data_IF_921401002350
#
_entry.id   IF_921401002350
#
_cell.length_a   1.000
_cell.length_b   1.000
_cell.length_c   1.000
_cell.angle_alpha   90.00
_cell.angle_beta   90.00
_cell.angle_gamma   90.00
#
_symmetry.space_group_name_H-M   'P 1'
#
loop_
_entity.id
_entity.type
_entity.pdbx_description
1 polymer ?
#
# COMPACT_ATOMS: atom_id res chain seq x y z
N UNK A 1 50.90 16.73 50.54
CA UNK A 1 51.16 15.89 49.39
C UNK A 1 49.46 15.44 49.56
N UNK A 2 48.66 16.14 48.61
CA UNK A 2 48.27 16.74 47.18
C UNK A 2 47.27 17.32 46.98
N UNK A 3 47.27 18.67 46.48
CA UNK A 3 45.97 19.36 46.10
C UNK A 3 45.38 18.78 44.54
N UNK A 4 44.31 18.04 44.91
CA UNK A 4 43.51 17.84 43.06
C UNK A 4 42.81 18.66 43.02
N UNK A 5 42.85 19.75 42.34
CA UNK A 5 42.28 20.87 41.36
C UNK A 5 41.31 20.11 40.61
N UNK A 6 39.76 20.26 40.82
CA UNK A 6 38.97 19.82 39.91
C UNK A 6 39.16 20.67 38.85
N UNK A 7 39.60 20.37 37.59
CA UNK A 7 38.82 21.39 36.01
C UNK A 7 37.74 21.09 36.02
N UNK A 8 36.55 22.50 35.95
CA UNK A 8 34.95 22.53 35.07
C UNK A 8 35.46 22.97 33.62
N UNK A 9 35.05 21.90 33.00
CA UNK A 9 35.15 22.17 31.73
C UNK A 9 33.57 22.43 31.69
N UNK A 10 33.44 23.62 30.99
CA UNK A 10 32.03 23.84 30.56
C UNK A 10 31.75 22.87 28.98
N UNK A 11 30.69 22.29 29.22
CA UNK A 11 29.95 20.83 28.38
C UNK A 11 29.48 22.38 27.47
N UNK A 12 29.97 22.29 26.49
CA UNK A 12 29.26 22.97 25.29
C UNK A 12 28.05 21.76 24.58
N UNK A 13 27.11 22.54 25.38
CA UNK A 13 26.09 21.87 24.17
C UNK A 13 25.64 22.62 22.75
N UNK A 14 26.35 21.31 21.88
CA UNK A 14 26.55 21.91 20.54
C UNK A 14 25.18 20.97 20.35
N UNK A 15 23.98 22.43 20.16
CA UNK A 15 22.67 22.47 19.62
C UNK A 15 23.34 21.72 18.29
N UNK A 16 22.73 20.59 17.64
CA UNK A 16 22.55 20.21 16.20
C UNK A 16 21.54 20.95 15.85
N UNK A 17 21.12 21.96 15.26
CA UNK A 17 19.95 22.65 14.67
C UNK A 17 19.96 21.88 13.16
N UNK A 18 19.21 20.76 12.76
CA UNK A 18 19.04 19.92 11.84
C UNK A 18 17.95 20.60 10.95
N UNK A 19 18.93 21.86 10.31
CA UNK A 19 18.13 22.56 9.34
C UNK A 19 18.57 21.70 8.24
N UNK A 20 17.99 20.43 8.16
CA UNK A 20 17.97 20.17 6.62
C UNK A 20 16.48 20.56 6.08
N UNK A 21 16.45 21.99 5.27
CA UNK A 21 15.09 22.27 4.97
C UNK A 21 15.71 23.07 3.36
N UNK A 22 16.42 22.20 2.52
CA UNK A 22 16.20 22.63 1.42
C UNK A 22 15.26 22.55 0.87
N UNK A 23 14.31 24.10 0.65
CA UNK A 23 13.19 24.05 0.14
C UNK A 23 13.36 23.51 -1.43
N UNK A 24 13.22 22.57 -1.58
CA UNK A 24 13.10 21.57 -3.23
C UNK A 24 12.13 20.95 -3.47
N UNK A 25 11.62 20.75 -5.14
CA UNK A 25 10.72 19.68 -5.15
C UNK A 25 11.03 18.84 -4.90
N UNK A 26 10.26 17.56 -4.72
CA UNK A 26 10.55 16.13 -4.43
C UNK A 26 11.67 15.48 -5.78
N UNK A 27 12.83 14.65 -5.02
CA UNK A 27 14.04 14.70 -5.98
C UNK A 27 13.69 13.61 -7.21
N UNK A 28 13.96 14.21 -8.71
CA UNK A 28 13.93 13.34 -9.32
C UNK A 28 14.24 11.18 -9.27
N UNK A 29 15.04 11.41 -8.51
CA UNK A 29 15.71 10.45 -7.84
C UNK A 29 16.53 10.15 -6.33
N UNK A 30 16.57 9.52 -5.87
CA UNK A 30 17.34 8.98 -4.47
C UNK A 30 18.75 8.12 -4.28
N UNK A 31 19.46 8.69 -4.08
CA UNK A 31 21.13 7.74 -3.79
C UNK A 31 20.39 6.21 -2.57
N UNK A 32 20.90 5.46 -3.06
CA UNK A 32 20.42 4.47 -1.77
C UNK A 32 20.66 4.51 -0.66
N UNK A 33 21.60 5.41 -0.12
CA UNK A 33 22.08 5.73 1.12
C UNK A 33 20.92 6.48 1.97
N UNK A 34 20.32 7.48 1.26
CA UNK A 34 19.23 8.38 1.15
C UNK A 34 18.24 7.77 1.14
N UNK A 35 17.97 6.68 0.56
CA UNK A 35 16.65 5.50 0.30
C UNK A 35 16.50 5.01 1.68
N UNK A 36 17.81 4.57 2.20
CA UNK A 36 17.98 3.79 3.42
C UNK A 36 17.74 4.25 4.38
N UNK A 37 18.10 5.71 4.20
CA UNK A 37 17.98 6.65 5.85
C UNK A 37 16.41 7.22 5.75
N UNK A 38 15.84 7.08 5.06
CA UNK A 38 14.44 7.72 5.02
C UNK A 38 13.50 6.93 5.33
N UNK A 39 13.64 5.14 5.09
CA UNK A 39 13.35 4.15 5.36
C UNK A 39 13.28 3.82 6.69
N UNK A 40 14.64 4.19 7.08
CA UNK A 40 15.08 3.70 8.76
C UNK A 40 14.71 4.98 9.88
N UNK A 41 14.69 6.07 9.02
CA UNK A 41 14.38 7.13 9.92
C UNK A 41 12.93 7.27 10.02
N UNK A 42 11.77 7.35 9.32
CA UNK A 42 10.34 7.17 9.05
C UNK A 42 9.80 5.72 9.96
N UNK A 43 10.25 4.98 9.74
CA UNK A 43 10.02 3.77 10.39
C UNK A 43 9.95 3.85 12.31
N UNK A 44 8.67 3.00 12.44
CA UNK A 44 8.35 2.89 14.00
C UNK A 44 8.78 1.53 14.23
N UNK A 45 8.58 1.29 15.45
CA UNK A 45 8.89 -0.41 16.20
C UNK A 45 7.47 -1.03 15.24
N UNK A 46 7.57 -2.13 14.81
CA UNK A 46 7.37 -2.93 14.41
C UNK A 46 5.75 -3.64 15.09
N UNK A 47 4.55 -3.78 14.61
CA UNK A 47 3.72 -4.86 15.18
C UNK A 47 3.20 -5.77 14.74
N UNK A 48 2.22 -6.68 15.03
CA UNK A 48 1.68 -7.49 15.10
C UNK A 48 0.27 -8.17 14.02
N UNK A 49 0.64 -8.47 13.21
CA UNK A 49 -0.48 -9.30 12.55
C UNK A 49 -0.21 -10.92 12.02
N UNK A 50 -1.58 -11.45 12.18
CA UNK A 50 -1.58 -13.03 12.44
C UNK A 50 -1.51 -13.98 11.03
N UNK A 51 -1.79 -12.74 10.14
CA UNK A 51 -2.10 -13.52 8.84
C UNK A 51 -0.75 -13.42 7.94
N UNK A 52 -0.33 -14.63 6.85
CA UNK A 52 0.20 -13.59 5.52
C UNK A 52 -0.20 -12.80 4.55
N UNK A 53 -0.42 -12.08 4.58
CA UNK A 53 -0.91 -10.88 3.97
C UNK A 53 0.15 -10.65 2.73
N UNK A 54 0.58 -11.46 1.94
CA UNK A 54 1.34 -11.16 0.70
C UNK A 54 1.04 -10.86 -0.26
N UNK A 55 -0.48 -11.04 -0.84
CA UNK A 55 -1.89 -10.60 -1.85
C UNK A 55 -2.66 -9.47 -1.22
N UNK A 56 -3.51 -9.21 -1.37
CA UNK A 56 -4.68 -8.10 -0.96
C UNK A 56 -5.43 -9.34 -1.26
N UNK A 57 -6.54 -9.03 -0.27
CA UNK A 57 -7.88 -9.95 -0.80
C UNK A 57 -9.42 -9.26 -0.90
N UNK A 58 -8.72 -7.90 -1.50
CA UNK A 58 -9.66 -6.60 -1.67
C UNK A 58 -10.21 -6.76 -3.26
N UNK A 59 -11.08 -7.88 -3.53
CA UNK A 59 -11.82 -7.87 -5.07
C UNK A 59 -11.92 -7.34 -5.88
N UNK A 60 -12.41 -5.72 -5.05
CA UNK A 60 -12.94 -4.60 -5.72
C UNK A 60 -12.04 -3.64 -5.93
N UNK A 61 -10.75 -3.83 -5.50
CA UNK A 61 -9.61 -2.72 -5.05
C UNK A 61 -9.68 -1.98 -6.65
N UNK A 62 -9.49 -2.39 -7.65
CA UNK A 62 -9.60 -1.52 -9.10
C UNK A 62 -10.83 -0.99 -9.15
N UNK A 63 -12.14 -1.02 -8.52
CA UNK A 63 -13.43 -0.31 -9.27
C UNK A 63 -13.29 1.40 -8.95
N UNK A 64 -12.09 1.72 -8.29
CA UNK A 64 -11.97 3.22 -7.82
C UNK A 64 -11.29 3.76 -8.88
N UNK A 65 -10.12 3.46 -9.59
CA UNK A 65 -9.15 3.56 -10.31
C UNK A 65 -9.51 4.84 -11.56
N UNK A 66 -10.97 4.62 -12.19
CA UNK A 66 -10.85 5.81 -12.93
C UNK A 66 -11.28 6.66 -11.97
N UNK A 67 -11.82 7.16 -11.13
CA UNK A 67 -11.99 7.80 -9.72
C UNK A 67 -10.69 8.45 -9.67
N UNK A 68 -9.70 7.72 -9.22
CA UNK A 68 -8.40 8.30 -9.00
C UNK A 68 -7.98 9.00 -9.80
N UNK A 69 -7.84 8.69 -11.38
CA UNK A 69 -8.00 9.24 -12.84
C UNK A 69 -8.43 10.47 -12.77
N UNK A 70 -9.80 10.89 -12.74
CA UNK A 70 -10.51 11.57 -13.15
C UNK A 70 -10.38 13.04 -11.89
N UNK A 71 -10.44 12.60 -10.64
CA UNK A 71 -10.69 13.08 -9.30
C UNK A 71 -9.57 13.71 -8.75
N UNK A 72 -8.03 13.06 -8.98
CA UNK A 72 -7.04 13.26 -7.94
C UNK A 72 -6.57 14.00 -8.86
N UNK A 73 -4.95 14.46 -8.38
CA UNK A 73 -4.29 14.96 -9.18
C UNK A 73 -2.79 14.07 -9.68
N UNK A 74 -2.06 14.38 -10.76
CA UNK A 74 -1.13 13.76 -11.12
C UNK A 74 0.15 14.34 -10.11
N UNK A 75 1.72 13.34 -9.35
CA UNK A 75 2.47 14.12 -8.67
C UNK A 75 2.42 13.82 -7.34
N UNK A 76 2.97 14.57 -6.30
CA UNK A 76 2.54 14.75 -5.21
C UNK A 76 3.03 13.01 -4.15
N UNK A 77 2.84 13.15 -3.06
CA UNK A 77 3.16 12.10 -2.35
C UNK A 77 1.68 11.15 -2.35
N UNK A 78 2.53 9.74 -2.19
CA UNK A 78 1.54 8.87 -2.39
C UNK A 78 1.92 8.08 -1.09
N UNK A 79 0.53 7.96 -0.52
CA UNK A 79 0.82 7.16 0.68
C UNK A 79 -0.06 5.83 0.63
N UNK A 80 0.24 4.40 1.18
CA UNK A 80 -0.46 3.63 0.92
C UNK A 80 0.28 2.42 2.05
N UNK A 81 -1.39 1.45 2.18
CA UNK A 81 -1.04 0.52 3.41
C UNK A 81 -1.20 -0.85 2.33
N UNK A 82 -0.16 -2.17 3.42
CA UNK A 82 -0.17 -3.64 2.11
C UNK A 82 -0.07 -3.56 1.00
N UNK A 83 -0.02 -4.56 0.02
CA UNK A 83 1.04 -5.43 -0.37
C UNK A 83 1.09 -4.48 -2.19
N UNK A 84 0.88 -5.08 -3.42
CA UNK A 84 0.82 -4.78 -4.44
C UNK A 84 0.34 -4.45 -5.14
N UNK A 85 -1.06 -3.85 -4.57
CA UNK A 85 -2.50 -3.17 -4.85
C UNK A 85 -2.17 -1.80 -5.04
N UNK A 86 -0.95 -1.15 -3.90
CA UNK A 86 -0.61 -0.09 -4.01
C UNK A 86 -0.12 0.11 -5.82
N UNK A 87 0.64 -0.82 -6.43
CA UNK A 87 1.08 -0.37 -7.56
C UNK A 87 0.45 -0.22 -8.41
N UNK A 88 -0.80 -0.90 -8.79
CA UNK A 88 -1.94 -0.23 -9.59
C UNK A 88 -2.09 0.88 -8.71
N UNK A 89 -2.79 1.79 -8.09
CA UNK A 89 -2.76 3.23 -7.81
C UNK A 89 -1.76 4.15 -7.95
N UNK A 90 -0.54 3.46 -7.88
CA UNK A 90 0.56 4.08 -8.55
C UNK A 90 0.26 4.62 -9.97
N UNK A 91 -0.13 3.47 -10.40
CA UNK A 91 0.10 3.31 -12.23
C UNK A 91 -0.94 4.91 -12.46
N UNK A 92 -1.94 4.86 -11.47
CA UNK A 92 -3.18 5.36 -11.70
C UNK A 92 -2.80 6.82 -11.18
N UNK A 93 -2.54 7.21 -10.33
CA UNK A 93 -2.31 8.48 -9.92
C UNK A 93 -1.06 9.14 -10.43
N UNK A 94 0.28 8.17 -10.63
CA UNK A 94 1.37 8.86 -11.06
C UNK A 94 2.10 9.44 -10.14
N UNK A 95 2.34 9.41 -9.22
CA UNK A 95 2.70 10.49 -7.91
C UNK A 95 4.17 10.79 -7.99
N UNK A 96 5.22 11.59 -7.08
CA UNK A 96 6.27 12.24 -7.53
C UNK A 96 6.96 11.22 -6.05
N UNK A 97 6.43 10.45 -5.18
CA UNK A 97 7.27 9.83 -4.29
C UNK A 97 6.01 8.89 -3.83
N UNK A 98 6.43 7.47 -3.53
CA UNK A 98 5.37 7.02 -3.02
C UNK A 98 6.10 6.22 -1.36
N UNK A 99 5.26 6.15 -0.31
CA UNK A 99 5.68 5.56 0.81
C UNK A 99 4.65 4.34 1.11
N UNK A 100 4.81 3.62 1.32
CA UNK A 100 4.37 1.83 1.98
C UNK A 100 4.25 2.15 3.16
N UNK A 101 3.54 2.08 4.17
CA UNK A 101 3.30 2.43 5.58
C UNK A 101 2.31 1.12 5.89
N UNK A 102 3.02 0.20 6.57
CA UNK A 102 2.27 -0.65 7.09
C UNK A 102 3.13 -1.07 8.45
N UNK A 103 1.79 -1.79 9.42
CA UNK A 103 2.50 -2.11 11.03
C UNK A 103 3.48 -3.30 11.16
N UNK A 104 3.41 -3.69 9.76
CA UNK A 104 4.37 -4.98 9.84
C UNK A 104 5.76 -5.22 9.17
N UNK A 105 6.57 -5.80 9.94
CA UNK A 105 8.54 -5.45 9.34
C UNK A 105 7.96 -6.06 7.68
N UNK A 106 7.33 -7.06 7.86
CA UNK A 106 7.12 -8.60 6.76
C UNK A 106 6.89 -7.73 5.74
N UNK A 107 5.96 -6.39 5.61
CA UNK A 107 5.28 -6.04 5.06
C UNK A 107 6.38 -4.95 3.79
N UNK A 108 7.37 -4.13 4.92
CA UNK A 108 8.59 -3.33 4.10
C UNK A 108 9.07 -4.27 3.58
N UNK A 109 9.53 -5.50 4.20
CA UNK A 109 10.87 -6.88 3.50
C UNK A 109 9.98 -7.26 2.22
N UNK A 110 8.32 -7.29 1.96
CA UNK A 110 8.66 -7.75 0.64
C UNK A 110 8.46 -6.76 -0.27
N UNK A 111 7.86 -5.36 0.37
CA UNK A 111 8.28 -4.01 -1.01
C UNK A 111 9.77 -4.08 -1.27
N UNK A 112 10.73 -4.57 -0.66
CA UNK A 112 12.21 -4.54 -0.60
C UNK A 112 12.10 -5.35 -1.82
N UNK A 113 11.97 -6.81 -1.61
CA UNK A 113 11.87 -8.04 -2.26
C UNK A 113 11.10 -7.86 -4.12
N UNK A 114 9.97 -6.97 -4.02
CA UNK A 114 9.43 -6.23 -5.20
C UNK A 114 10.49 -5.13 -5.84
N UNK A 115 10.98 -4.37 -4.97
CA UNK A 115 11.64 -3.42 -5.44
C UNK A 115 13.18 -4.46 -6.62
N UNK A 116 13.91 -5.31 -5.74
CA UNK A 116 14.94 -6.33 -6.36
C UNK A 116 14.21 -6.82 -7.42
N UNK A 117 12.95 -7.43 -7.21
CA UNK A 117 12.31 -8.13 -8.68
C UNK A 117 12.32 -6.67 -10.40
N UNK A 118 11.92 -5.66 -9.30
CA UNK A 118 11.57 -4.46 -10.74
C UNK A 118 12.84 -4.33 -11.54
N UNK A 119 13.97 -4.25 -10.63
CA UNK A 119 15.38 -4.23 -10.47
C UNK A 119 15.62 -5.16 -12.12
N UNK A 120 15.27 -6.23 -11.35
CA UNK A 120 15.97 -7.35 -12.30
C UNK A 120 15.16 -7.33 -13.78
N UNK A 121 13.83 -7.52 -13.63
CA UNK A 121 12.62 -7.63 -14.69
C UNK A 121 12.85 -6.40 -15.72
N UNK A 122 12.63 -7.16 -17.58
CA UNK A 122 12.61 -6.45 -18.13
C UNK A 122 11.22 -5.40 -18.31
N UNK A 123 10.33 -6.53 -18.35
CA UNK A 123 8.66 -6.71 -18.85
C UNK A 123 8.34 -7.26 -17.81
N UNK A 124 6.37 -7.06 -18.31
CA UNK A 124 5.38 -7.17 -17.17
C UNK A 124 5.72 -9.10 -17.21
N UNK A 125 5.85 -9.75 -18.48
CA UNK A 125 6.41 -10.96 -18.35
C UNK A 125 7.32 -11.56 -17.72
N UNK A 126 8.57 -10.51 -17.81
CA UNK A 126 9.81 -11.32 -17.01
C UNK A 126 9.49 -11.32 -15.41
N UNK A 127 8.78 -10.02 -15.14
CA UNK A 127 8.17 -9.88 -13.94
C UNK A 127 7.92 -11.04 -12.62
N UNK A 128 6.83 -11.74 -13.82
CA UNK A 128 6.51 -12.33 -13.20
C UNK A 128 6.96 -13.57 -13.12
N UNK A 129 7.90 -14.65 -14.00
CA UNK A 129 8.52 -15.41 -14.22
C UNK A 129 9.97 -15.14 -13.32
N UNK A 130 10.03 -14.34 -12.80
CA UNK A 130 11.06 -14.11 -12.12
C UNK A 130 10.36 -14.17 -10.30
N UNK A 131 9.47 -13.44 -10.69
CA UNK A 131 8.54 -13.59 -9.12
C UNK A 131 8.10 -15.04 -8.87
N UNK A 132 7.84 -15.69 -9.69
CA UNK A 132 7.28 -17.58 -9.59
C UNK A 132 8.59 -18.48 -9.68
N UNK A 133 9.55 -18.00 -9.71
CA UNK A 133 10.44 -18.76 -11.03
C UNK A 133 10.33 -19.82 -11.68
N UNK A 134 9.80 -19.47 -12.91
CA UNK A 134 8.98 -20.16 -13.50
C UNK A 134 10.27 -19.83 -15.03
N UNK A 135 10.42 -20.68 -15.79
CA UNK A 135 11.25 -20.56 -17.25
C UNK A 135 10.40 -21.07 -18.62
N UNK A 136 10.88 -20.58 -19.61
CA UNK A 136 9.87 -21.56 -20.26
C UNK A 136 9.94 -22.98 -20.95
N UNK A 137 8.55 -24.04 -20.85
CA UNK A 137 8.47 -25.22 -21.25
C UNK A 137 10.05 -26.13 -22.37
N UNK A 138 9.82 -25.45 -23.30
CA UNK A 138 11.12 -25.71 -24.51
C UNK A 138 12.49 -25.29 -24.08
N UNK A 139 12.51 -24.95 -23.30
CA UNK A 139 14.42 -25.44 -23.13
C UNK A 139 14.96 -24.27 -23.41
N UNK A 140 14.32 -22.78 -24.52
CA UNK A 140 14.88 -21.43 -25.10
C UNK A 140 14.91 -20.76 -23.78
N UNK A 141 15.84 -20.57 -23.11
CA UNK A 141 16.68 -19.58 -22.66
C UNK A 141 16.36 -18.22 -23.27
N UNK A 142 16.91 -18.08 -24.13
CA UNK A 142 17.02 -17.04 -24.96
C UNK A 142 15.51 -16.06 -25.23
N UNK A 143 15.05 -16.47 -24.97
CA UNK A 143 13.17 -15.45 -24.95
C UNK A 143 12.97 -15.09 -23.30
N UNK A 144 13.64 -14.85 -22.43
CA UNK A 144 12.74 -14.14 -21.26
C UNK A 144 11.70 -13.28 -21.92
N UNK A 145 9.97 -13.63 -21.94
CA UNK A 145 9.35 -13.11 -22.47
C UNK A 145 8.95 -13.18 -23.76
N UNK A 146 7.62 -13.82 -24.30
CA UNK A 146 7.33 -13.08 -25.19
C UNK A 146 5.70 -13.65 -25.20
N UNK A 147 4.78 -12.80 -24.33
CA UNK A 147 3.46 -12.14 -25.27
C UNK A 147 3.84 -10.67 -25.67
N UNK A 148 3.74 -10.02 -26.79
CA UNK A 148 4.08 -8.96 -26.93
C UNK A 148 3.62 -7.52 -26.43
N UNK A 149 4.40 -6.18 -26.20
CA UNK A 149 4.30 -5.49 -25.77
C UNK A 149 2.81 -4.84 -25.50
N UNK A 150 1.80 -4.95 -26.79
CA UNK A 150 0.79 -5.23 -26.72
C UNK A 150 -0.12 -6.15 -26.19
N UNK A 151 0.38 -7.46 -25.51
CA UNK A 151 -0.78 -8.32 -24.84
C UNK A 151 -1.38 -8.18 -23.77
N UNK A 152 -2.63 -8.27 -23.70
CA UNK A 152 -2.91 -7.80 -22.03
C UNK A 152 -2.74 -9.20 -21.27
N UNK A 153 -3.32 -8.50 -20.01
CA UNK A 153 -2.83 -9.08 -18.86
C UNK A 153 -3.14 -10.04 -18.48
N UNK A 154 -4.54 -10.81 -19.35
CA UNK A 154 -5.01 -12.24 -19.43
C UNK A 154 -3.87 -12.76 -20.27
N UNK A 155 -3.66 -12.53 -21.08
CA UNK A 155 -2.85 -13.40 -22.31
C UNK A 155 -1.47 -13.92 -21.80
N UNK A 156 -0.75 -12.79 -21.34
CA UNK A 156 0.21 -12.91 -20.39
C UNK A 156 -0.32 -14.23 -19.16
N UNK A 157 -0.96 -14.02 -18.59
CA UNK A 157 -1.08 -14.70 -17.24
C UNK A 157 -1.18 -16.20 -17.86
N UNK A 158 -2.42 -16.27 -18.88
CA UNK A 158 -2.40 -17.50 -19.45
C UNK A 158 -1.03 -17.98 -20.00
N UNK A 159 0.00 -17.09 -20.70
CA UNK A 159 1.54 -17.88 -21.30
C UNK A 159 2.13 -18.60 -20.04
N UNK A 160 1.78 -17.40 -19.25
CA UNK A 160 3.07 -18.04 -17.68
C UNK A 160 2.23 -19.63 -17.36
N UNK A 161 1.18 -19.32 -17.09
CA UNK A 161 0.30 -20.95 -16.75
C UNK A 161 1.02 -21.64 -17.46
N UNK A 162 0.56 -21.68 -19.02
CA UNK A 162 0.42 -22.78 -20.27
C UNK A 162 1.84 -23.04 -20.62
N UNK A 163 2.44 -22.47 -21.01
CA UNK A 163 3.86 -22.52 -21.64
C UNK A 163 5.36 -22.31 -20.63
N UNK A 164 4.84 -21.77 -19.18
CA UNK A 164 5.95 -22.16 -18.66
C UNK A 164 6.24 -22.87 -17.22
N UNK A 165 6.83 -23.39 -16.90
CA UNK A 165 7.10 -24.36 -15.68
C UNK A 165 7.39 -23.88 -14.22
N UNK A 166 7.20 -23.70 -13.51
CA UNK A 166 8.40 -23.83 -11.82
C UNK A 166 9.51 -24.30 -11.70
N UNK A 167 10.43 -23.89 -11.46
CA UNK A 167 11.91 -24.87 -11.51
C UNK A 167 12.72 -23.99 -10.09
N UNK A 168 13.06 -25.39 -9.32
CA UNK A 168 13.50 -25.23 -8.04
C UNK A 168 15.02 -24.69 -8.15
N UNK A 169 15.59 -25.23 -9.10
CA UNK A 169 17.15 -24.43 -9.35
C UNK A 169 16.78 -23.42 -9.73
N UNK A 170 16.10 -22.84 -10.44
CA UNK A 170 16.17 -21.28 -10.96
C UNK A 170 15.53 -20.96 -9.79
N UNK A 171 14.98 -21.40 -8.99
CA UNK A 171 14.27 -20.40 -7.33
C UNK A 171 15.60 -19.92 -6.55
N UNK A 172 16.18 -21.00 -6.80
CA UNK A 172 17.56 -21.14 -5.79
C UNK A 172 18.97 -19.54 -6.50
N UNK A 173 18.79 -20.16 -7.49
CA UNK A 173 19.40 -19.01 -8.66
C UNK A 173 19.14 -17.77 -8.18
N UNK A 174 17.61 -17.29 -8.61
CA UNK A 174 16.73 -15.95 -8.76
C UNK A 174 16.98 -15.63 -6.93
N UNK A 175 16.98 -16.93 -5.66
CA UNK A 175 17.32 -15.92 -5.10
C UNK A 175 18.16 -15.47 -4.41
N UNK A 176 19.55 -15.69 -4.80
CA UNK A 176 20.92 -15.32 -5.23
C UNK A 176 20.74 -14.10 -5.40
N UNK A 177 20.49 -13.70 -6.43
CA UNK A 177 19.93 -12.20 -7.17
C UNK A 177 19.29 -11.53 -6.46
N UNK A 178 18.16 -12.17 -6.42
CA UNK A 178 17.17 -11.05 -5.41
C UNK A 178 18.20 -10.38 -3.91
N UNK A 179 18.84 -11.91 -3.22
CA UNK A 179 19.27 -11.51 -1.66
C UNK A 179 20.15 -10.23 -2.36
N UNK A 180 21.18 -10.29 -3.40
CA UNK A 180 22.50 -9.58 -3.94
C UNK A 180 21.40 -8.30 -3.59
N UNK A 181 20.69 -7.74 -4.53
CA UNK A 181 20.01 -6.69 -4.92
C UNK A 181 19.54 -6.16 -3.48
N UNK A 182 18.99 -6.65 -2.55
CA UNK A 182 17.85 -6.06 -1.48
C UNK A 182 19.42 -5.97 0.12
N UNK A 183 20.48 -6.47 -0.09
CA UNK A 183 21.22 -6.26 0.79
C UNK A 183 22.14 -4.87 0.03
N UNK A 184 21.78 -4.56 -0.93
CA UNK A 184 22.30 -2.91 -1.60
C UNK A 184 21.07 -2.11 -1.22
N UNK A 185 20.01 -2.45 -0.41
CA UNK A 185 18.86 -1.41 -0.08
C UNK A 185 19.24 -1.60 1.39
N UNK A 186 19.91 -2.19 2.35
CA UNK A 186 20.47 -2.21 3.84
C UNK A 186 19.87 -3.31 4.44
N UNK A 187 19.53 -4.39 4.13
CA UNK A 187 19.37 -5.54 4.84
C UNK A 187 20.22 -6.43 5.06
N UNK A 188 20.71 -6.29 5.57
CA UNK A 188 22.12 -7.04 6.07
C UNK A 188 21.61 -8.61 7.29
N UNK A 189 20.81 -8.42 8.15
CA UNK A 189 20.15 -8.97 9.12
C UNK A 189 19.30 -9.97 9.02
N UNK A 190 20.12 -11.57 9.08
CA UNK A 190 19.83 -12.57 9.04
C UNK A 190 18.03 -13.04 9.13
N UNK A 191 17.70 -13.02 10.05
CA UNK A 191 15.75 -13.02 10.27
C UNK A 191 15.28 -12.20 9.29
N UNK A 192 15.66 -10.75 8.93
CA UNK A 192 14.98 -10.34 7.79
C UNK A 192 15.39 -10.93 6.43
N UNK A 193 16.14 -11.80 6.14
CA UNK A 193 16.77 -12.54 4.77
C UNK A 193 16.01 -13.58 4.98
N UNK A 194 15.70 -14.59 6.16
CA UNK A 194 15.04 -15.65 6.15
C UNK A 194 13.53 -15.44 5.88
N UNK A 195 12.81 -14.60 6.27
CA UNK A 195 11.57 -13.99 6.27
C UNK A 195 11.76 -12.94 5.05
N UNK A 196 12.53 -12.64 4.04
CA UNK A 196 12.09 -12.55 2.63
C UNK A 196 12.08 -13.55 1.82
N UNK A 197 12.77 -14.31 2.12
CA UNK A 197 12.79 -16.13 1.93
C UNK A 197 11.67 -16.53 1.59
N UNK A 198 11.33 -16.92 3.06
CA UNK A 198 9.88 -17.42 3.61
C UNK A 198 8.74 -16.62 2.27
N UNK A 199 8.90 -15.28 2.09
CA UNK A 199 7.81 -14.51 1.34
C UNK A 199 8.05 -15.12 0.12
N UNK A 200 9.23 -14.64 -0.69
CA UNK A 200 9.94 -15.26 -2.02
C UNK A 200 9.25 -16.81 -2.01
N UNK A 201 9.35 -17.90 -0.80
CA UNK A 201 8.88 -18.83 -1.43
C UNK A 201 7.81 -19.17 -1.63
N UNK A 202 6.93 -18.56 -0.96
CA UNK A 202 5.47 -18.59 -0.80
C UNK A 202 5.01 -18.40 -2.45
N UNK A 203 5.39 -16.98 -3.11
CA UNK A 203 4.82 -16.74 -4.08
C UNK A 203 5.56 -18.20 -5.33
N UNK A 204 6.54 -18.32 -5.02
CA UNK A 204 6.90 -19.83 -6.08
C UNK A 204 6.32 -21.43 -5.48
N UNK A 205 6.17 -21.37 -4.57
CA UNK A 205 5.37 -22.68 -3.90
C UNK A 205 3.49 -22.37 -4.77
N UNK A 206 2.98 -21.10 -4.47
CA UNK A 206 1.08 -21.52 -4.56
C UNK A 206 1.27 -20.87 -5.86
N UNK A 207 1.96 -19.89 -6.33
CA UNK A 207 2.23 -19.53 -7.78
C UNK A 207 1.11 -18.25 -8.47
N UNK A 208 0.14 -18.28 -9.44
CA UNK A 208 -0.80 -17.73 -10.11
C UNK A 208 -2.02 -17.72 -8.65
N UNK A 209 -1.87 -18.98 -7.68
CA UNK A 209 -3.39 -19.45 -7.47
C UNK A 209 -3.00 -18.90 -5.55
N UNK A 210 -1.90 -17.88 -5.44
CA UNK A 210 -1.52 -17.46 -4.13
C UNK A 210 -2.59 -16.93 -3.14
N UNK A 211 -3.08 -16.69 -2.44
CA UNK A 211 -3.92 -15.70 -1.91
C UNK A 211 -3.71 -15.77 -0.46
N UNK A 212 -4.67 -14.34 0.23
CA UNK A 212 -4.42 -13.98 1.58
C UNK A 212 -4.75 -14.73 2.29
N UNK A 213 -3.80 -14.99 2.94
CA UNK A 213 -3.63 -15.38 4.93
C UNK A 213 -3.57 -16.67 4.33
N UNK A 214 -3.67 -17.72 3.34
CA UNK A 214 -3.94 -18.94 3.03
C UNK A 214 -3.32 -19.64 4.05
N UNK A 215 -2.37 -19.70 4.46
CA UNK A 215 -1.42 -20.46 5.48
C UNK A 215 -1.57 -20.25 7.14
N UNK A 216 -1.76 -19.21 7.38
CA UNK A 216 -2.08 -18.92 9.07
C UNK A 216 -3.80 -18.80 9.38
N UNK A 217 -4.40 -18.42 8.39
CA UNK A 217 -5.84 -18.30 9.19
C UNK A 217 -6.88 -18.89 8.74
N UNK A 218 -6.84 -20.00 7.75
CA UNK A 218 -7.32 -21.16 7.74
C UNK A 218 -9.25 -20.69 8.08
N UNK A 219 -9.79 -19.28 7.54
CA UNK A 219 -11.30 -18.93 7.88
C UNK A 219 -12.17 -19.54 7.21
N UNK A 220 -11.76 -20.34 6.07
CA UNK A 220 -12.66 -20.97 5.02
C UNK A 220 -13.24 -20.13 4.16
N UNK A 221 -12.77 -18.64 4.19
CA UNK A 221 -12.96 -17.84 3.12
C UNK A 221 -12.14 -17.55 1.86
N UNK A 222 -13.07 -17.73 0.56
CA UNK A 222 -12.23 -18.46 -0.63
C UNK A 222 -11.86 -16.31 -0.90
N UNK A 223 -10.85 -16.21 -0.96
CA UNK A 223 -10.20 -14.76 -1.06
C UNK A 223 -9.82 -15.31 -2.32
N UNK A 224 -9.95 -13.77 -3.57
CA UNK A 224 -9.17 -13.83 -4.64
C UNK A 224 -7.75 -14.37 -4.67
N UNK A 225 -7.58 -15.26 -5.95
CA UNK A 225 -5.91 -15.37 -6.47
C UNK A 225 -5.31 -14.59 -6.62
N UNK A 226 -3.84 -14.43 -6.72
CA UNK A 226 -3.30 -13.64 -7.39
C UNK A 226 -3.63 -13.54 -9.05
N UNK A 227 -3.75 -14.31 -9.65
CA UNK A 227 -4.43 -14.72 -10.97
C UNK A 227 -5.78 -13.28 -10.99
N UNK A 228 -6.79 -13.88 -10.28
CA UNK A 228 -7.52 -12.92 -10.03
C UNK A 228 -7.84 -11.47 -9.99
N UNK A 229 -6.89 -11.23 -9.13
CA UNK A 229 -6.30 -9.59 -8.77
C UNK A 229 -5.86 -8.97 -9.96
N UNK A 230 -4.97 -9.42 -10.30
CA UNK A 230 -4.06 -9.11 -12.01
C UNK A 230 -5.09 -8.74 -12.88
N UNK A 231 -6.04 -9.66 -13.13
CA UNK A 231 -6.84 -9.61 -14.21
C UNK A 231 -8.26 -9.17 -13.78
N UNK A 232 -8.25 -8.24 -12.86
CA UNK A 232 -9.65 -8.14 -12.26
C UNK A 232 -9.89 -6.56 -13.36
N UNK A 233 -10.96 -5.75 -13.16
CA UNK A 233 -11.43 -4.64 -14.30
C UNK A 233 -11.76 -3.78 -13.28
N UNK A 234 -12.14 -2.38 -13.74
CA UNK A 234 -12.96 -1.67 -13.26
C UNK A 234 -14.23 -1.30 -13.40
N UNK A 235 -15.41 -1.38 -13.36
CA UNK A 235 -16.66 -1.36 -13.04
C UNK A 235 -16.87 -1.09 -14.05
N UNK A 236 -16.16 -0.69 -15.29
CA UNK A 236 -16.74 -0.38 -16.81
C UNK A 236 -15.86 -1.27 -17.27
N UNK A 237 -15.15 -2.63 -17.11
CA UNK A 237 -14.63 -3.82 -17.54
C UNK A 237 -13.11 -3.69 -18.60
N UNK A 238 -12.59 -2.81 -17.98
CA UNK A 238 -11.08 -2.12 -18.21
C UNK A 238 -10.14 -2.85 -17.62
N UNK A 239 -9.26 -3.37 -17.53
CA UNK A 239 -7.91 -3.75 -17.09
C UNK A 239 -6.92 -2.92 -16.25
N UNK A 240 -7.14 -2.58 -15.09
CA UNK A 240 -6.79 -1.38 -14.62
C UNK A 240 -5.10 -2.09 -13.65
N UNK A 241 -4.77 -3.24 -13.32
CA UNK A 241 -3.93 -3.63 -12.60
C UNK A 241 -2.52 -3.24 -12.97
N UNK A 242 -1.57 -2.83 -12.39
CA UNK A 242 -0.25 -2.50 -12.41
C UNK A 242 0.77 -3.34 -14.00
N UNK A 243 -0.28 -4.48 -13.83
CA UNK A 243 0.66 -5.34 -15.38
C UNK A 243 -0.88 -5.27 -16.05
N UNK A 244 -1.62 -4.78 -16.42
CA UNK A 244 -2.88 -4.30 -17.56
C UNK A 244 -1.97 -3.58 -18.67
N UNK A 245 -0.98 -2.90 -18.51
CA UNK A 245 -0.48 -2.23 -19.64
C UNK A 245 1.17 -1.95 -19.45
N UNK A 246 1.85 -2.11 -20.58
CA UNK A 246 3.24 -1.82 -20.32
C UNK A 246 3.83 -0.62 -19.60
N UNK A 247 2.66 0.47 -19.85
CA UNK A 247 2.98 2.08 -19.46
C UNK A 247 2.69 2.00 -17.88
N UNK A 248 1.95 1.39 -17.39
CA UNK A 248 1.56 1.40 -15.73
C UNK A 248 2.74 0.38 -14.98
N UNK A 249 3.18 -0.64 -15.89
CA UNK A 249 4.58 -1.62 -15.42
C UNK A 249 5.52 -0.84 -14.87
N UNK A 250 6.16 -0.35 -16.47
CA UNK A 250 6.95 0.64 -16.49
C UNK A 250 7.50 2.04 -15.58
N UNK A 251 5.77 2.53 -15.64
CA UNK A 251 5.71 3.53 -14.68
C UNK A 251 6.55 3.18 -13.25
N UNK A 252 5.20 1.65 -12.37
CA UNK A 252 6.12 1.50 -10.84
C UNK A 252 7.89 1.05 -11.21
N UNK A 253 7.71 0.45 -12.09
CA UNK A 253 9.66 -0.42 -12.61
C UNK A 253 10.09 1.14 -12.07
N UNK A 254 10.40 1.92 -12.75
CA UNK A 254 10.99 3.76 -12.90
C UNK A 254 10.68 4.37 -11.71
N UNK A 255 9.88 4.28 -10.62
CA UNK A 255 9.77 4.41 -9.52
C UNK A 255 10.55 4.25 -8.82
N UNK A 256 10.34 2.98 -8.84
CA UNK A 256 11.67 1.63 -7.72
C UNK A 256 13.20 1.98 -8.22
N UNK A 257 13.18 2.02 -9.65
CA UNK A 257 14.68 2.26 -9.81
C UNK A 257 15.38 3.58 -9.52
N UNK A 258 14.17 4.85 -9.73
CA UNK A 258 14.99 6.10 -9.06
C UNK A 258 14.59 6.01 -7.46
N UNK A 259 14.36 4.51 -6.75
CA UNK A 259 14.70 4.86 -5.51
C UNK A 259 13.69 5.59 -4.62
N UNK A 260 12.20 5.30 -5.32
CA UNK A 260 11.29 6.37 -4.90
C UNK A 260 9.61 5.92 -4.78
N UNK A 261 9.97 4.84 -4.54
CA UNK A 261 9.02 3.80 -3.68
C UNK A 261 9.47 3.13 -2.30
N UNK A 262 9.07 3.98 -1.39
CA UNK A 262 10.48 3.72 0.04
C UNK A 262 8.99 2.82 1.06
N UNK A 263 9.07 1.86 1.57
CA UNK A 263 8.45 1.05 2.56
C UNK A 263 8.97 1.65 3.92
N UNK A 264 7.73 1.66 4.95
CA UNK A 264 8.07 2.02 6.53
C UNK A 264 7.19 1.49 7.03
N UNK A 265 7.72 0.90 8.18
CA UNK A 265 7.62 0.33 9.25
C UNK A 265 6.47 1.32 10.19
N UNK A 266 4.99 1.41 9.86
CA UNK A 266 4.39 2.48 10.60
C UNK A 266 3.00 2.14 11.07
N UNK A 267 2.71 2.45 12.19
CA UNK A 267 1.05 2.49 12.92
C UNK A 267 0.36 3.75 12.48
N UNK A 268 -1.06 3.39 11.63
CA UNK A 268 -1.14 5.11 11.22
C UNK A 268 -1.46 5.46 12.34
N UNK A 269 -1.89 5.40 13.57
CA UNK A 269 -2.61 6.25 14.49
C UNK A 269 -1.07 6.27 15.91
N UNK A 270 -0.08 5.66 14.95
CA UNK A 270 1.22 6.43 15.72
C UNK A 270 2.13 7.57 15.67
N UNK A 271 2.79 7.94 16.44
CA UNK A 271 3.49 8.68 16.54
C UNK A 271 4.31 9.52 15.74
N UNK A 272 5.09 8.89 14.57
CA UNK A 272 6.12 9.16 13.74
C UNK A 272 6.16 8.89 12.55
N UNK A 273 5.36 7.76 11.63
CA UNK A 273 5.51 7.69 10.51
C UNK A 273 4.83 8.95 9.67
N UNK A 274 3.54 8.79 9.60
CA UNK A 274 3.04 9.55 8.92
C UNK A 274 3.44 11.12 9.31
N UNK A 275 3.82 11.01 10.49
CA UNK A 275 4.08 12.53 10.59
C UNK A 275 5.38 13.11 9.95
N UNK A 276 6.43 12.04 9.82
CA UNK A 276 7.90 12.35 9.26
C UNK A 276 7.59 12.24 7.48
N UNK A 277 6.62 11.91 6.83
CA UNK A 277 5.78 11.77 5.75
C UNK A 277 5.06 13.49 5.68
N UNK A 278 4.78 13.37 6.27
CA UNK A 278 3.94 15.02 6.36
C UNK A 278 4.81 15.78 6.40
N UNK A 279 6.19 16.13 7.58
CA UNK A 279 7.18 17.03 7.32
C UNK A 279 7.73 16.85 5.83
N UNK A 280 8.20 15.65 5.76
CA UNK A 280 8.73 15.44 4.49
C UNK A 280 8.20 16.23 3.08
N UNK A 281 7.25 15.65 3.22
CA UNK A 281 6.14 16.52 2.26
C UNK A 281 6.08 18.13 1.88
N UNK A 282 5.92 18.70 3.61
CA UNK A 282 5.98 20.25 3.56
C UNK A 282 7.43 20.55 3.28
N UNK A 283 9.16 20.08 3.74
CA UNK A 283 9.83 20.51 2.99
C UNK A 283 10.48 20.09 1.77
N UNK A 284 9.64 19.54 0.96
CA UNK A 284 9.53 19.56 -0.82
C UNK A 284 8.52 20.10 -1.27
N UNK A 285 8.19 21.56 -0.58
CA UNK A 285 6.50 22.12 -1.15
C UNK A 285 5.37 20.98 -2.25
N UNK A 286 5.32 20.18 -1.18
CA UNK A 286 4.26 19.19 -2.09
C UNK A 286 3.42 18.60 -1.00
N UNK A 287 2.24 18.01 -1.68
CA UNK A 287 0.96 17.56 -0.90
C UNK A 287 0.57 16.30 -0.93
N UNK A 288 -0.26 15.26 -0.27
CA UNK A 288 -0.31 13.88 -0.16
C UNK A 288 -1.19 14.05 -1.64
N UNK A 289 -1.21 13.33 -2.53
CA UNK A 289 -1.93 13.03 -3.23
C UNK A 289 -2.81 12.21 -3.65
N UNK A 290 -2.31 10.82 -3.11
CA UNK A 290 -3.29 9.86 -2.40
C UNK A 290 -2.83 9.06 -1.07
N UNK A 291 -3.92 9.10 -0.22
CA UNK A 291 -3.69 8.31 0.84
C UNK A 291 -5.04 6.90 0.93
N UNK A 292 -4.19 5.96 0.50
CA UNK A 292 -4.54 4.37 0.58
C UNK A 292 -4.09 3.34 1.85
N UNK A 293 -5.79 3.29 2.25
CA UNK A 293 -5.79 3.18 4.13
C UNK A 293 -6.29 1.66 3.93
N UNK A 294 -7.06 0.57 3.07
CA UNK A 294 -7.65 -0.38 2.88
C UNK A 294 -8.67 0.00 4.21
N UNK A 295 -8.86 -1.70 4.71
CA UNK A 295 -9.73 -1.51 5.96
C UNK A 295 -9.09 -1.10 7.41
N UNK A 296 -8.16 -0.92 7.59
CA UNK A 296 -7.31 0.02 8.36
C UNK A 296 -8.24 0.61 9.89
N UNK A 297 -8.91 1.63 8.88
CA UNK A 297 -10.03 2.25 10.22
C UNK A 297 -11.28 1.11 10.59
N UNK A 298 -11.26 0.14 10.14
CA UNK A 298 -12.26 -0.87 10.72
C UNK A 298 -11.29 -1.08 11.84
N UNK A 299 -10.17 -1.23 12.12
CA UNK A 299 -9.64 -2.16 13.21
C UNK A 299 -9.67 -0.57 14.32
N UNK A 300 -9.05 0.32 13.64
CA UNK A 300 -9.49 1.83 15.20
C UNK A 300 -10.46 2.13 15.32
N UNK A 301 -11.58 2.00 14.82
CA UNK A 301 -12.98 1.94 15.13
C UNK A 301 -13.59 1.31 16.30
N UNK A 302 -13.81 0.19 15.66
CA UNK A 302 -13.98 -1.32 16.78
C UNK A 302 -12.94 -1.63 17.54
N UNK A 303 -11.63 -1.87 17.42
CA UNK A 303 -10.95 -2.75 18.41
C UNK A 303 -10.40 -1.37 19.22
N UNK A 304 -10.50 -0.45 18.77
CA UNK A 304 -9.16 0.73 19.46
C UNK A 304 -10.23 2.39 19.14
N UNK A 305 -11.23 2.12 19.65
CA UNK A 305 -12.31 3.51 19.55
C UNK A 305 -11.26 5.05 19.65
N UNK A 306 -10.89 4.89 20.96
CA UNK A 306 -9.80 5.65 22.05
C UNK A 306 -8.47 5.83 20.94
N UNK A 307 -8.02 4.86 19.77
CA UNK A 307 -7.41 5.05 18.65
C UNK A 307 -7.38 6.00 17.98
N UNK A 308 -8.12 6.34 17.43
CA UNK A 308 -9.07 6.35 16.32
C UNK A 308 -8.75 8.28 15.95
N UNK A 309 -9.40 8.82 17.17
CA UNK A 309 -8.48 10.10 17.62
C UNK A 309 -6.89 10.32 16.84
N UNK A 310 -6.51 9.45 17.17
CA UNK A 310 -4.61 9.86 17.16
C UNK A 310 -4.72 9.77 15.28
N UNK A 311 -5.22 8.71 14.95
CA UNK A 311 -5.24 8.52 13.46
C UNK A 311 -5.81 9.94 12.66
N UNK A 312 -6.93 10.40 13.29
CA UNK A 312 -7.88 11.73 12.66
C UNK A 312 -6.39 12.67 12.72
N UNK A 313 -6.13 13.20 13.58
CA UNK A 313 -4.41 13.98 14.24
C UNK A 313 -3.35 13.96 12.98
N UNK A 314 -3.45 12.62 13.00
CA UNK A 314 -2.12 12.34 12.20
C UNK A 314 -2.55 12.57 10.60
N UNK A 315 -3.81 12.10 9.81
CA UNK A 315 -4.19 12.98 8.37
C UNK A 315 -4.53 14.28 8.88
N UNK A 316 -5.16 15.00 9.82
CA UNK A 316 -5.34 16.06 9.73
C UNK A 316 -3.99 17.35 10.08
N UNK A 317 -2.76 16.23 9.95
CA UNK A 317 -1.41 17.26 9.77
C UNK A 317 -0.73 16.98 8.56
N UNK A 318 -1.36 16.17 7.89
CA UNK A 318 -0.82 15.69 6.28
C UNK A 318 -1.40 17.68 5.50
N UNK A 319 0.29 17.61 4.63
CA UNK A 319 -0.26 18.32 3.82
C UNK A 319 -0.99 17.76 2.70
N UNK A 320 -2.04 18.61 2.85
CA UNK A 320 -3.38 18.25 1.21
C UNK A 320 -3.88 19.42 0.88
N UNK A 321 -4.45 18.81 -0.34
CA UNK A 321 -5.17 20.36 -1.27
C UNK A 321 -6.13 19.63 -1.78
N UNK A 322 -7.42 20.19 -2.41
CA UNK A 322 -8.68 19.98 -2.68
C UNK A 322 -8.77 18.57 -3.27
N UNK A 323 -7.60 17.92 -4.07
CA UNK A 323 -7.28 17.18 -4.81
C UNK A 323 -6.88 15.61 -4.05
N UNK A 324 -6.55 16.24 -3.31
CA UNK A 324 -6.09 14.86 -2.24
C UNK A 324 -7.20 13.74 -1.85
N UNK A 325 -6.84 12.75 -2.55
CA UNK A 325 -7.95 11.32 -2.57
C UNK A 325 -7.20 10.28 -0.82
N UNK A 326 -8.38 10.13 -0.54
CA UNK A 326 -8.18 8.87 0.75
C UNK A 326 -9.15 7.40 -0.06
N UNK A 327 -8.34 6.78 -0.40
CA UNK A 327 -8.82 5.37 -0.68
C UNK A 327 -9.39 3.92 0.38
N UNK A 328 -10.56 3.86 0.05
CA UNK A 328 -10.28 2.46 1.34
C UNK A 328 -11.10 1.16 0.95
N UNK A 329 -11.07 0.28 1.49
CA UNK A 329 -11.80 -0.63 1.50
C UNK A 329 -12.83 -1.50 2.48
N UNK A 330 -13.71 -1.93 2.09
CA UNK A 330 -14.96 -2.31 2.84
C UNK A 330 -14.92 -3.79 2.80
N UNK A 331 -14.68 -4.64 3.70
CA UNK A 331 -14.37 -6.03 3.70
C UNK A 331 -15.43 -6.87 4.67
N UNK A 332 -16.34 -6.31 4.87
CA UNK A 332 -17.41 -6.81 6.08
C UNK A 332 -18.42 -7.70 5.41
N UNK A 333 -19.32 -8.53 6.26
CA UNK A 333 -20.12 -9.70 6.22
C UNK A 333 -21.46 -9.28 5.83
N UNK A 334 -21.90 -7.77 5.85
CA UNK A 334 -22.96 -6.66 6.01
C UNK A 334 -22.66 -6.61 4.56
N UNK A 335 -23.66 -6.52 3.39
CA UNK A 335 -24.03 -5.87 1.81
C UNK A 335 -23.74 -4.87 1.87
N UNK A 336 -22.44 -4.07 1.59
CA UNK A 336 -22.44 -2.23 1.41
C UNK A 336 -23.43 -1.86 0.03
N UNK A 337 -24.11 -0.83 0.07
CA UNK A 337 -24.96 -0.54 -1.14
C UNK A 337 -23.99 -0.36 -2.34
N UNK A 338 -23.10 -0.36 -2.45
CA UNK A 338 -22.41 -0.01 -3.67
C UNK A 338 -21.23 -1.09 -4.03
N UNK A 339 -21.89 -2.30 -3.14
CA UNK A 339 -21.26 -3.58 -3.59
C UNK A 339 -21.43 -4.40 -4.92
N UNK A 340 -20.32 -4.44 -6.17
CA UNK A 340 -20.86 -4.98 -7.25
C UNK A 340 -20.80 -6.65 -7.01
N UNK A 341 -21.84 -7.31 -7.62
CA UNK A 341 -21.49 -8.26 -8.01
C UNK A 341 -21.22 -9.34 -6.53
N UNK A 342 -20.40 -10.26 -6.90
CA UNK A 342 -19.79 -10.91 -6.01
C UNK A 342 -18.66 -10.68 -5.35
N UNK A 343 -18.65 -9.42 -5.43
CA UNK A 343 -17.29 -9.45 -5.10
C UNK A 343 -16.93 -9.33 -4.09
N UNK A 344 -16.51 -9.68 -2.99
CA UNK A 344 -16.08 -9.95 -1.47
C UNK A 344 -15.66 -8.63 -0.80
N UNK A 345 -15.20 -7.38 -1.70
CA UNK A 345 -15.00 -6.44 -0.55
C UNK A 345 -15.97 -5.15 -1.97
N UNK A 346 -15.60 -3.63 -1.21
CA UNK A 346 -16.60 -2.79 -1.74
C UNK A 346 -15.22 -1.44 -1.52
N UNK A 347 -14.98 -1.21 -2.53
CA UNK A 347 -13.83 -0.11 -2.68
C UNK A 347 -14.48 1.02 -2.81
N UNK A 348 -14.14 2.21 -2.33
CA UNK A 348 -14.13 3.75 -2.21
C UNK A 348 -12.92 5.00 -2.57
N UNK A 349 -13.27 5.94 -3.04
CA UNK A 349 -12.72 6.84 -3.01
C UNK A 349 -13.44 8.21 -2.97
N UNK A 350 -12.76 9.23 -1.84
CA UNK A 350 -13.59 10.36 -1.37
C UNK A 350 -12.66 11.06 -1.21
N UNK A 351 -11.98 12.74 -1.26
CA UNK A 351 -11.25 13.50 -0.84
C UNK A 351 -10.94 13.60 0.51
N UNK A 352 -10.18 13.64 0.87
CA UNK A 352 -9.24 13.73 2.35
C UNK A 352 -9.84 14.97 3.24
N UNK A 353 -10.00 15.84 2.65
CA UNK A 353 -11.00 16.96 3.30
C UNK A 353 -12.40 16.86 3.77
N UNK A 354 -13.16 15.69 3.24
CA UNK A 354 -14.39 15.16 3.45
C UNK A 354 -14.42 14.26 4.50
N UNK A 355 -13.37 13.77 4.72
CA UNK A 355 -13.45 12.80 6.05
C UNK A 355 -13.34 13.56 6.81
N UNK A 356 -12.32 14.60 7.25
CA UNK A 356 -11.79 15.37 8.12
C UNK A 356 -12.81 16.15 8.78
N UNK A 357 -13.74 17.03 7.52
CA UNK A 357 -15.05 17.63 7.87
C UNK A 357 -15.92 16.56 8.45
N UNK A 358 -16.47 15.61 8.07
CA UNK A 358 -17.06 14.16 8.40
C UNK A 358 -16.97 13.79 10.04
N UNK A 359 -15.61 13.73 10.23
CA UNK A 359 -14.82 13.84 12.16
C UNK A 359 -14.83 14.88 12.63
N UNK A 360 -15.01 16.11 12.48
CA UNK A 360 -15.33 17.44 13.23
C UNK A 360 -17.13 17.63 13.48
N UNK A 361 -17.62 17.28 12.39
CA UNK A 361 -19.59 17.14 12.69
C UNK A 361 -19.86 15.63 13.55
N UNK A 362 -19.02 14.81 14.11
CA UNK A 362 -18.91 14.25 14.85
C UNK A 362 -19.81 12.86 13.98
N UNK A 363 -19.65 12.50 13.09
CA UNK A 363 -20.47 12.04 12.10
C UNK A 363 -19.87 10.28 12.51
N UNK A 364 -18.40 10.56 13.08
CA UNK A 364 -17.61 8.98 13.70
C UNK A 364 -18.39 8.51 14.58
N UNK A 365 -19.09 7.41 14.62
CA UNK A 365 -20.07 7.10 15.62
C UNK A 365 -19.11 5.45 16.42
N UNK A 366 -19.36 4.89 17.81
CA UNK A 366 -19.05 3.61 17.72
C UNK A 366 -20.18 2.31 17.58
N UNK A 367 -21.22 2.98 17.25
CA UNK A 367 -22.34 2.01 16.78
C UNK A 367 -22.45 2.09 15.50
N UNK A 368 -22.44 3.52 14.38
CA UNK A 368 -22.70 3.37 13.23
C UNK A 368 -21.24 4.00 12.60
N UNK A 369 -20.78 3.02 12.29
CA UNK A 369 -19.47 3.29 11.60
C UNK A 369 -19.70 3.91 10.41
N UNK A 370 -19.51 4.96 9.91
CA UNK A 370 -19.83 5.64 8.53
C UNK A 370 -19.22 5.43 7.39
N UNK A 371 -18.43 4.14 7.41
CA UNK A 371 -18.49 3.48 5.90
C UNK A 371 -19.54 3.09 5.06
N UNK A 372 -20.40 3.17 5.38
CA UNK A 372 -22.15 3.33 4.97
C UNK A 372 -22.47 4.83 4.66
N UNK A 373 -21.68 5.81 4.70
CA UNK A 373 -22.31 7.08 4.45
C UNK A 373 -21.25 8.18 3.46
N UNK A 374 -20.09 7.48 3.20
CA UNK A 374 -19.52 8.41 2.07
C UNK A 374 -20.33 8.14 1.16
N UNK A 375 -21.20 9.53 0.32
CA UNK A 375 -21.99 9.34 -0.44
C UNK A 375 -20.90 9.94 -1.85
N UNK A 376 -20.78 9.45 -3.20
CA UNK A 376 -20.39 10.21 -3.69
C UNK A 376 -20.96 11.95 -4.14
N UNK A 377 -19.98 11.68 -4.70
CA UNK A 377 -19.84 13.40 -5.56
C UNK A 377 -20.99 14.31 -5.81
N UNK A 378 -21.95 13.21 -6.38
CA UNK A 378 -23.65 13.05 -7.00
C UNK A 378 -24.61 13.16 -6.20
N UNK A 379 -25.04 13.11 -4.94
CA UNK A 379 -26.14 13.69 -4.41
C UNK A 379 -26.48 15.04 -4.30
N UNK A 380 -27.85 15.40 -4.90
CA UNK A 380 -28.79 16.25 -4.89
C UNK A 380 -29.35 16.71 -3.76
N UNK A 381 -29.04 15.85 -2.65
CA UNK A 381 -29.77 16.15 -1.55
C UNK A 381 -28.82 16.23 -0.53
N UNK A 382 -28.50 17.92 -0.80
CA UNK A 382 -27.86 19.19 0.22
C UNK A 382 -28.31 20.56 -0.22
N UNK A 383 -29.67 20.82 -0.49
CA UNK A 383 -29.92 21.86 -0.96
C UNK A 383 -31.41 22.39 -0.16
N UNK A 384 -31.81 23.07 1.03
CA UNK A 384 -32.57 23.79 1.99
C UNK A 384 -33.55 22.69 2.54
N UNK A 385 -33.77 23.27 3.95
CA UNK A 385 -34.96 22.35 5.11
C UNK A 385 -35.71 21.28 4.42
N UNK A 386 -36.29 20.12 5.43
CA UNK A 386 -37.40 19.42 4.85
C UNK A 386 -37.58 18.26 5.50
N UNK A 387 -38.72 17.56 6.30
CA UNK A 387 -38.97 16.72 7.19
C UNK A 387 -38.81 15.04 6.67
N UNK A 388 -38.44 14.29 6.59
CA UNK A 388 -38.99 13.01 7.25
C UNK A 388 -38.83 11.86 6.05
N UNK A 389 -39.16 10.70 5.86
CA UNK A 389 -38.81 9.47 7.01
C UNK A 389 -38.29 8.63 6.74
N UNK A 390 -37.70 7.95 7.99
CA UNK A 390 -37.86 6.11 7.91
C UNK A 390 -37.95 5.73 9.20
N UNK A 391 -39.03 4.84 9.52
CA UNK A 391 -39.28 4.53 10.89
C UNK A 391 -38.23 3.35 11.50
N UNK A 392 -38.14 3.53 12.88
CA UNK A 392 -37.45 2.96 14.00
C UNK A 392 -38.60 2.07 14.31
N UNK A 393 -38.54 0.76 14.52
CA UNK A 393 -40.01 0.16 15.22
C UNK A 393 -38.97 -1.21 16.24
N UNK A 394 -38.58 -0.95 17.98
CA UNK A 394 -38.40 -1.88 18.29
C UNK A 394 -38.33 -1.48 20.17
N UNK A 395 -39.72 -1.43 20.49
CA UNK A 395 -39.62 -1.07 22.17
C UNK A 395 -40.56 -1.82 22.49
N UNK A 396 -39.97 -2.43 23.12
CA UNK A 396 -40.55 -3.82 24.29
C UNK A 396 -40.25 -3.88 25.28
N UNK A 397 -41.02 -3.15 26.36
CA UNK A 397 -41.48 -3.56 27.54
C UNK A 397 -40.30 -3.28 28.65
N UNK A 398 -40.37 -2.29 29.74
CA UNK A 398 -40.20 -2.18 31.33
C UNK A 398 -41.25 -2.04 32.03
N UNK A 399 -41.69 -2.62 32.58
CA UNK A 399 -42.16 -2.43 33.84
C UNK A 399 -42.80 -3.60 34.53
N UNK A 400 -43.11 -3.71 35.99
CA UNK A 400 -42.66 -2.53 37.00
C UNK A 400 -41.34 -3.12 37.96
#
# INVERSE_FOLDING_TARGET
>A
MKLLRFLVLPALCVLLDLRFASHGSVPDSLALSEFARIMTAFSEEPGHFPGDNFVTNESSYLHVVPTVIERGRRGGVYIGVGTEQNFSYMAASRPDIAFIVDIRRENLLQHLLYKALFALARDRTSFLMLLFSRQNRDGDSVAIGRPEHTASVTEILDHIETSTTADSLLFEENWKRLRWEVRRYGIEDRDDLDKMLYIYRSFHEKQLSIRYAETRLGNGLSYPTFRDLMSGTTKEGEFASFLSTEEAFSFVKHLHHRNLVIPVVGNFAGGKALRAIGTFAEAHGTSVSVFYVSNVEYFLINHFYYVFKWYVANVDALPIDEHSLMIRSYLGVESHPRRVGRHLSTSTAHHIRTFLESYRRGEYTRTKPVWWRFWPWDSPFWSGGGHSYYHLVIMGDLCP
#
